data_IF_667785865959
#
_entry.id   IF_667785865959
#
_cell.length_a   1.000
_cell.length_b   1.000
_cell.length_c   1.000
_cell.angle_alpha   90.00
_cell.angle_beta   90.00
_cell.angle_gamma   90.00
#
_symmetry.space_group_name_H-M   'P 1'
#
loop_
_entity.id
_entity.type
_entity.pdbx_description
1 polymer ?
#
# COMPACT_ATOMS: atom_id res chain seq x y z
N UNK A 1 14.29 -11.83 12.16
CA UNK A 1 15.76 -10.40 11.92
C UNK A 1 16.10 -10.43 10.16
N UNK A 2 15.73 -9.67 9.22
CA UNK A 2 16.09 -9.95 8.17
C UNK A 2 17.58 -9.78 8.10
N UNK A 3 18.63 -9.95 8.54
CA UNK A 3 19.99 -9.93 8.31
C UNK A 3 20.85 -9.93 7.16
N UNK A 4 20.97 -8.86 6.68
CA UNK A 4 22.00 -9.23 5.11
C UNK A 4 21.36 -9.63 3.67
N UNK A 5 20.05 -9.54 3.79
CA UNK A 5 18.76 -9.36 2.45
C UNK A 5 18.91 -8.09 1.72
N UNK A 6 19.82 -7.52 1.09
CA UNK A 6 19.21 -6.36 0.35
C UNK A 6 18.46 -6.26 -0.23
N UNK A 7 17.48 -5.14 -0.75
CA UNK A 7 16.13 -5.49 -0.91
C UNK A 7 16.19 -5.61 -2.64
N UNK A 8 16.02 -6.82 -3.52
CA UNK A 8 16.31 -7.04 -5.15
C UNK A 8 16.07 -5.71 -5.73
N UNK A 9 16.32 -4.87 -6.93
CA UNK A 9 16.41 -4.04 -7.30
C UNK A 9 14.94 -3.88 -8.01
N UNK A 10 14.14 -4.87 -8.18
CA UNK A 10 12.55 -4.92 -8.53
C UNK A 10 12.15 -4.44 -7.28
N UNK A 11 11.88 -4.88 -6.24
CA UNK A 11 11.79 -4.54 -5.28
C UNK A 11 12.06 -3.07 -4.87
N UNK A 12 13.26 -2.22 -4.64
CA UNK A 12 13.06 -1.43 -4.31
C UNK A 12 12.22 -0.10 -5.58
N UNK A 13 12.35 -0.73 -6.72
CA UNK A 13 11.82 -0.34 -7.69
C UNK A 13 10.18 0.31 -7.39
N UNK A 14 9.64 -1.34 -7.45
CA UNK A 14 8.33 -0.94 -7.18
C UNK A 14 7.72 -0.47 -5.73
N UNK A 15 8.40 -0.37 -4.34
CA UNK A 15 8.77 0.82 -3.47
C UNK A 15 8.59 1.95 -3.94
N UNK A 16 9.42 2.73 -4.60
CA UNK A 16 9.77 3.73 -5.30
C UNK A 16 8.17 4.55 -6.26
N UNK A 17 7.97 3.30 -7.00
CA UNK A 17 6.70 3.30 -7.82
C UNK A 17 5.46 3.93 -6.83
N UNK A 18 5.43 2.97 -6.14
CA UNK A 18 4.02 3.10 -4.46
C UNK A 18 4.28 4.72 -4.09
N UNK A 19 5.66 5.31 -3.79
CA UNK A 19 6.06 6.42 -3.03
C UNK A 19 5.37 7.83 -4.10
N UNK A 20 5.93 7.55 -5.28
CA UNK A 20 5.74 8.46 -6.34
C UNK A 20 4.05 7.96 -6.85
N UNK A 21 3.25 7.86 -6.77
CA UNK A 21 2.07 7.34 -6.83
C UNK A 21 1.17 7.71 -5.47
N UNK A 22 1.27 7.54 -4.64
CA UNK A 22 1.16 8.56 -3.87
C UNK A 22 1.54 10.36 -3.50
N UNK A 23 2.56 10.32 -3.49
CA UNK A 23 2.84 11.98 -4.52
C UNK A 23 1.40 12.56 -5.27
N UNK A 24 0.64 11.87 -6.04
CA UNK A 24 0.55 12.25 -7.17
C UNK A 24 -0.60 12.20 -6.99
N UNK A 25 -1.39 12.07 -5.72
CA UNK A 25 -2.67 11.89 -5.11
C UNK A 25 -2.61 13.39 -4.62
N UNK A 26 -4.21 13.97 -4.96
CA UNK A 26 -4.61 14.97 -4.23
C UNK A 26 -5.34 14.73 -2.54
N UNK A 27 -5.78 15.46 -2.36
CA UNK A 27 -5.61 15.76 -0.65
C UNK A 27 -6.70 15.05 -0.54
N UNK A 28 -7.68 15.00 -0.91
CA UNK A 28 -9.65 13.88 -0.87
C UNK A 28 -8.46 12.33 -1.06
N UNK A 29 -8.29 12.08 -2.49
CA UNK A 29 -7.49 10.79 -1.98
C UNK A 29 -6.07 10.06 -1.76
N UNK A 30 -5.62 11.28 -0.81
CA UNK A 30 -4.43 10.52 -0.56
C UNK A 30 -5.24 10.28 0.95
N UNK A 31 -6.51 11.17 1.77
CA UNK A 31 -6.79 11.48 2.86
C UNK A 31 -7.97 9.93 2.88
N UNK A 32 -8.11 9.54 1.65
CA UNK A 32 -9.00 8.31 1.70
C UNK A 32 -8.56 7.30 1.48
N UNK A 33 -7.45 7.07 0.90
CA UNK A 33 -6.10 6.06 1.23
C UNK A 33 -5.62 5.44 2.69
N UNK A 34 -5.78 6.68 3.42
CA UNK A 34 -4.91 7.23 4.92
C UNK A 34 -6.20 6.01 5.77
N UNK A 35 -7.17 6.60 5.36
CA UNK A 35 -8.36 6.33 6.27
C UNK A 35 -8.36 4.73 5.96
N UNK A 36 -8.66 4.14 4.39
CA UNK A 36 -8.64 2.84 4.31
C UNK A 36 -7.13 1.82 4.97
N UNK A 37 -6.23 2.41 5.14
CA UNK A 37 -5.33 1.87 5.86
C UNK A 37 -5.67 1.73 7.18
N UNK A 38 -5.84 3.29 7.78
CA UNK A 38 -5.82 3.19 9.35
C UNK A 38 -7.36 1.48 9.84
N UNK A 39 -8.52 1.65 9.15
CA UNK A 39 -9.78 0.78 9.04
C UNK A 39 -9.13 -0.43 9.39
N UNK A 40 -8.21 -0.92 8.49
CA UNK A 40 -7.20 -2.37 8.09
C UNK A 40 -6.75 -2.68 8.73
N UNK A 41 -5.85 -1.81 9.80
CA UNK A 41 -5.02 -1.64 10.95
C UNK A 41 -5.65 -2.21 12.40
N UNK A 42 -6.91 -1.06 12.44
CA UNK A 42 -7.93 -1.37 13.70
C UNK A 42 -8.44 -2.09 13.60
N UNK A 43 -8.92 -2.77 12.33
CA UNK A 43 -10.10 -4.45 12.24
C UNK A 43 -9.29 -5.07 12.92
N UNK A 44 -7.63 -5.37 12.65
CA UNK A 44 -6.54 -6.38 13.51
C UNK A 44 -5.87 -6.29 15.10
N UNK A 45 -6.21 -5.20 15.04
CA UNK A 45 -5.56 -4.30 16.82
C UNK A 45 -7.25 -4.62 17.40
N UNK A 46 -8.47 -4.46 16.44
CA UNK A 46 -9.17 -4.42 18.03
C UNK A 46 -10.97 -5.50 17.45
N UNK A 47 -10.42 -5.74 16.20
CA UNK A 47 -11.36 -7.11 15.19
C UNK A 47 -11.43 -8.26 16.32
N UNK A 48 -12.55 -9.06 16.15
CA UNK A 48 -12.49 -10.69 16.59
C UNK A 48 -11.93 -11.50 16.23
N UNK A 49 -10.54 -11.39 15.67
CA UNK A 49 -9.31 -11.91 15.51
C UNK A 49 -9.31 -12.77 14.07
N UNK A 50 -11.02 -13.01 13.14
CA UNK A 50 -10.90 -12.98 11.97
C UNK A 50 -10.04 -12.61 10.67
N UNK A 51 -9.54 -11.65 10.97
CA UNK A 51 -9.06 -10.42 9.84
C UNK A 51 -7.66 -10.78 10.53
N UNK A 52 -6.57 -11.53 10.25
CA UNK A 52 -5.20 -11.58 10.41
C UNK A 52 -4.27 -10.31 10.15
N UNK A 53 -2.85 -10.34 10.67
CA UNK A 53 -2.03 -9.47 10.50
C UNK A 53 -1.24 -9.94 9.12
N UNK A 54 -1.19 -10.94 8.67
CA UNK A 54 -0.60 -11.57 7.10
C UNK A 54 -1.61 -11.23 6.38
N UNK A 55 -3.11 -11.47 6.47
CA UNK A 55 -4.18 -11.45 5.16
C UNK A 55 -3.92 -9.49 5.65
N UNK A 56 -3.98 -8.80 6.30
CA UNK A 56 -3.63 -7.11 6.40
C UNK A 56 -2.52 -6.55 5.37
N UNK A 57 -1.54 -6.99 5.82
CA UNK A 57 -0.02 -7.06 4.74
C UNK A 57 -0.66 -7.34 3.55
N UNK A 58 -0.89 -8.43 3.40
CA UNK A 58 -1.17 -8.91 1.61
C UNK A 58 -2.10 -8.37 0.83
N UNK A 59 -3.50 -7.42 1.94
CA UNK A 59 -4.64 -6.40 0.95
C UNK A 59 -4.13 -5.21 0.60
N UNK A 60 -2.98 -4.91 2.01
CA UNK A 60 -2.37 -3.44 1.80
C UNK A 60 -1.12 -3.36 0.58
N UNK A 61 -0.58 -4.62 -0.09
CA UNK A 61 0.42 -4.33 -0.58
C UNK A 61 -0.91 -4.86 -2.02
N UNK A 62 -1.73 -5.42 -2.30
CA UNK A 62 -2.77 -5.38 -3.54
C UNK A 62 -2.93 -3.91 -3.91
N UNK A 63 -3.62 -3.00 -2.55
CA UNK A 63 -4.09 -2.03 -2.72
C UNK A 63 -3.08 -0.83 -3.12
N UNK A 64 -1.95 -0.82 -2.72
CA UNK A 64 -0.90 -0.18 -3.15
C UNK A 64 -0.04 -0.36 -4.46
N UNK A 65 0.14 -1.88 -5.46
CA UNK A 65 -0.48 -2.33 -6.64
C UNK A 65 -1.25 -1.80 -7.48
N UNK A 66 -2.41 -1.53 -7.32
CA UNK A 66 -3.80 -1.31 -7.61
C UNK A 66 -3.62 0.47 -7.88
N UNK A 67 -3.17 1.12 -6.89
CA UNK A 67 -2.91 2.29 -6.75
C UNK A 67 -1.60 3.07 -7.73
N UNK A 68 -0.70 1.89 -7.93
CA UNK A 68 0.49 2.49 -9.05
C UNK A 68 -0.17 2.08 -10.38
N UNK A 69 -0.75 1.00 -10.52
CA UNK A 69 -1.75 1.22 -11.77
C UNK A 69 -2.52 1.99 -12.37
N UNK A 70 -2.99 2.35 -11.21
CA UNK A 70 -4.51 3.70 -11.64
C UNK A 70 -3.77 4.58 -11.94
N UNK A 71 -2.85 5.35 -10.98
CA UNK A 71 -2.21 6.59 -11.17
C UNK A 71 -0.92 6.74 -12.60
N UNK A 72 -0.21 5.43 -13.12
CA UNK A 72 -0.12 5.03 -14.50
C UNK A 72 -1.20 5.17 -15.62
N UNK A 73 -2.41 4.76 -15.51
CA UNK A 73 -3.70 4.71 -16.57
C UNK A 73 -4.16 6.39 -16.49
N UNK A 74 -3.80 7.17 -15.50
CA UNK A 74 -4.30 8.92 -15.56
C UNK A 74 -3.23 9.56 -16.26
N UNK A 75 -2.17 8.84 -16.23
CA UNK A 75 -1.07 10.01 -17.13
C UNK A 75 -1.10 9.52 -18.41
N UNK A 76 -1.29 8.43 -18.74
CA UNK A 76 -1.39 8.04 -20.18
C UNK A 76 -3.04 8.58 -21.12
N UNK A 77 -3.52 9.44 -20.18
CA UNK A 77 -5.54 10.15 -20.67
C UNK A 77 -4.65 11.38 -20.72
#
# INVERSE_FOLDING_TARGET
MFKGKLASTEAVKRYDDVLKSIGDLNEDDAKALLKQVYARLDIVQNGNGEYKSEQCVTDLISSFTELVSFTKRKKEK
#
